data_IF_708157876734
#
_entry.id   IF_708157876734
#
_cell.length_a   1.000
_cell.length_b   1.000
_cell.length_c   1.000
_cell.angle_alpha   90.00
_cell.angle_beta   90.00
_cell.angle_gamma   90.00
#
_symmetry.space_group_name_H-M   'P 1'
#
loop_
_entity.id
_entity.type
_entity.pdbx_description
1 polymer ?
#
# COMPACT_ATOMS: atom_id res chain seq x y z
N UNK A 1 -12.80 -82.04 -14.71
CA UNK A 1 -13.08 -80.72 -15.03
C UNK A 1 -12.50 -79.69 -13.99
N UNK A 2 -11.84 -78.77 -14.22
CA UNK A 2 -11.20 -77.57 -14.10
C UNK A 2 -12.00 -76.73 -13.02
N UNK A 3 -11.19 -76.37 -11.94
CA UNK A 3 -11.36 -75.30 -11.80
C UNK A 3 -10.21 -74.94 -10.48
N UNK A 4 -10.25 -73.47 -9.89
CA UNK A 4 -9.28 -73.04 -9.60
C UNK A 4 -7.71 -72.49 -8.91
N UNK A 5 -7.56 -71.29 -9.21
CA UNK A 5 -6.37 -70.11 -8.60
C UNK A 5 -5.13 -70.88 -8.08
N UNK A 6 -3.91 -70.41 -8.25
CA UNK A 6 -2.80 -69.49 -7.77
C UNK A 6 -2.00 -68.68 -8.88
N UNK A 7 -2.54 -67.39 -7.74
CA UNK A 7 -1.49 -66.16 -8.63
C UNK A 7 -0.26 -66.38 -7.83
N UNK A 8 1.21 -66.80 -8.53
CA UNK A 8 2.44 -66.59 -7.67
C UNK A 8 3.02 -65.04 -8.16
N UNK A 9 3.33 -64.47 -6.64
CA UNK A 9 4.39 -63.61 -6.27
C UNK A 9 5.45 -63.81 -6.63
N UNK A 10 5.74 -62.26 -7.24
CA UNK A 10 7.05 -62.47 -7.82
C UNK A 10 7.81 -60.46 -7.48
N UNK A 11 8.86 -60.61 -6.36
CA UNK A 11 9.38 -59.61 -6.06
C UNK A 11 10.27 -59.61 -6.98
N UNK A 12 10.31 -57.75 -7.85
CA UNK A 12 11.78 -57.18 -8.47
C UNK A 12 11.90 -56.08 -7.90
N UNK A 13 13.33 -56.32 -8.20
CA UNK A 13 14.27 -54.91 -7.22
C UNK A 13 14.00 -53.52 -7.59
N UNK A 14 14.18 -52.42 -6.58
CA UNK A 14 14.69 -50.95 -6.77
C UNK A 14 15.46 -50.93 -7.05
N UNK A 15 15.72 -50.17 -8.09
CA UNK A 15 17.50 -49.70 -8.98
C UNK A 15 18.07 -48.22 -7.64
N UNK A 16 19.19 -48.94 -7.51
CA UNK A 16 20.09 -47.68 -7.01
C UNK A 16 20.43 -46.94 -8.32
N UNK A 17 20.65 -45.98 -8.04
CA UNK A 17 21.73 -45.11 -9.13
C UNK A 17 22.37 -43.44 -8.31
N UNK A 18 23.31 -43.66 -8.48
CA UNK A 18 24.28 -42.87 -7.70
C UNK A 18 24.20 -41.12 -7.50
N UNK A 19 25.32 -40.80 -6.39
CA UNK A 19 25.50 -39.78 -6.25
C UNK A 19 26.50 -39.15 -6.87
N UNK A 20 25.88 -38.40 -7.65
CA UNK A 20 26.67 -37.21 -8.72
C UNK A 20 26.88 -35.89 -7.67
N UNK A 21 28.41 -35.54 -6.81
CA UNK A 21 28.27 -34.66 -6.63
C UNK A 21 29.04 -33.56 -7.57
N UNK A 22 28.32 -32.68 -7.50
CA UNK A 22 28.80 -31.11 -8.01
C UNK A 22 28.96 -30.17 -7.12
N UNK A 23 29.99 -29.44 -6.71
CA UNK A 23 30.24 -28.75 -5.55
C UNK A 23 30.34 -27.43 -6.39
N UNK A 24 29.23 -26.56 -5.53
CA UNK A 24 29.02 -25.27 -6.50
C UNK A 24 28.90 -24.37 -4.99
N UNK A 25 30.47 -23.85 -5.09
CA UNK A 25 30.59 -22.94 -3.81
C UNK A 25 30.19 -21.59 -3.96
N UNK A 26 29.61 -21.38 -3.16
CA UNK A 26 29.16 -20.39 -2.82
C UNK A 26 30.08 -19.39 -1.91
N UNK A 27 30.50 -18.59 -2.15
CA UNK A 27 31.36 -17.53 -1.95
C UNK A 27 30.23 -16.71 -0.41
N UNK A 28 30.78 -17.00 0.77
CA UNK A 28 30.58 -15.85 2.08
C UNK A 28 30.71 -14.47 1.82
N UNK A 29 29.76 -13.62 1.74
CA UNK A 29 30.06 -12.20 2.21
C UNK A 29 31.11 -12.12 3.49
N UNK A 30 32.23 -11.33 3.25
CA UNK A 30 33.20 -11.40 4.18
C UNK A 30 32.64 -10.15 4.87
N UNK A 31 32.89 -10.32 6.01
CA UNK A 31 32.70 -9.14 7.18
C UNK A 31 34.16 -8.31 6.73
N UNK A 32 33.85 -7.03 6.42
CA UNK A 32 35.27 -5.58 6.27
C UNK A 32 34.34 -4.99 7.80
N UNK A 33 34.75 -4.99 8.53
CA UNK A 33 35.47 -3.48 10.01
C UNK A 33 35.36 -2.42 9.12
N UNK A 34 35.31 -1.27 9.30
CA UNK A 34 35.46 0.09 8.89
C UNK A 34 35.94 0.35 10.62
N UNK A 35 37.14 0.71 10.93
CA UNK A 35 37.80 1.31 11.65
C UNK A 35 37.65 2.83 11.51
N UNK A 36 37.59 3.55 12.26
CA UNK A 36 37.37 5.26 12.92
C UNK A 36 38.66 5.64 12.37
N UNK A 37 39.04 6.15 11.27
CA UNK A 37 39.85 7.21 11.28
C UNK A 37 39.61 8.56 11.04
N UNK A 38 40.52 9.76 11.61
CA UNK A 38 39.93 11.07 11.67
C UNK A 38 40.46 12.19 10.76
N UNK A 39 40.20 12.73 10.08
CA UNK A 39 40.86 13.80 9.77
C UNK A 39 39.59 15.23 8.91
N UNK A 40 39.82 16.30 9.70
CA UNK A 40 39.98 17.42 9.93
C UNK A 40 39.35 17.96 8.56
N UNK A 41 38.19 19.06 9.31
CA UNK A 41 37.72 20.49 8.79
C UNK A 41 38.99 21.28 7.57
N UNK A 42 38.56 22.09 6.76
CA UNK A 42 37.33 23.42 6.45
C UNK A 42 36.80 23.60 5.09
N UNK A 43 36.55 24.78 4.86
CA UNK A 43 35.21 24.79 4.34
C UNK A 43 35.23 25.26 2.49
N UNK A 44 33.83 25.33 1.88
CA UNK A 44 33.37 25.73 0.89
C UNK A 44 32.31 26.46 0.75
N UNK A 45 31.99 27.40 0.47
CA UNK A 45 31.06 28.69 -0.28
C UNK A 45 29.56 27.91 -0.52
N UNK A 46 28.55 28.37 0.30
CA UNK A 46 27.59 29.00 0.08
C UNK A 46 27.63 29.89 -1.09
N UNK A 47 27.12 29.78 -2.12
CA UNK A 47 27.08 30.86 -3.35
C UNK A 47 25.55 30.53 -3.70
N UNK A 48 24.72 32.02 -3.70
CA UNK A 48 23.25 31.85 -4.68
C UNK A 48 23.58 32.28 -6.02
N UNK A 49 23.38 31.17 -6.49
CA UNK A 49 23.17 32.07 -8.15
C UNK A 49 21.55 31.11 -8.76
N UNK A 50 20.69 31.44 -8.42
CA UNK A 50 19.95 32.43 -9.52
C UNK A 50 19.56 31.97 -11.32
N UNK A 51 18.40 31.39 -11.44
CA UNK A 51 17.70 30.85 -12.50
C UNK A 51 18.22 32.11 -13.59
N UNK A 52 18.86 31.63 -14.89
CA UNK A 52 18.49 32.16 -16.16
C UNK A 52 18.16 31.09 -16.96
N UNK A 53 16.98 31.28 -17.68
CA UNK A 53 16.15 30.26 -19.36
C UNK A 53 17.08 30.66 -19.87
N UNK A 54 18.33 30.10 -20.51
CA UNK A 54 18.38 29.74 -21.96
C UNK A 54 18.46 28.32 -22.39
N UNK A 55 17.21 28.74 -23.68
CA UNK A 55 17.24 27.72 -24.82
C UNK A 55 18.28 27.21 -25.52
N UNK A 56 18.75 25.36 -25.02
CA UNK A 56 19.91 25.17 -25.45
C UNK A 56 18.79 23.90 -26.54
N UNK A 57 18.29 23.62 -27.59
CA UNK A 57 18.31 22.77 -29.08
C UNK A 57 19.10 21.43 -28.37
N UNK A 58 18.74 20.43 -27.87
CA UNK A 58 19.31 19.50 -27.83
C UNK A 58 18.19 17.85 -28.77
N UNK A 59 18.75 17.27 -29.67
CA UNK A 59 18.85 16.27 -30.21
C UNK A 59 17.69 15.07 -29.42
N UNK A 60 16.87 14.38 -29.98
CA UNK A 60 15.70 13.30 -29.39
C UNK A 60 16.83 12.05 -29.49
N UNK A 61 17.41 11.64 -27.97
CA UNK A 61 17.69 10.40 -27.76
C UNK A 61 18.13 10.37 -26.45
N UNK A 62 17.36 10.92 -25.44
CA UNK A 62 18.02 10.39 -23.68
C UNK A 62 16.58 10.84 -23.22
N UNK A 63 16.04 9.50 -22.67
CA UNK A 63 14.57 9.29 -22.19
C UNK A 63 15.22 10.04 -20.80
N UNK A 64 14.14 10.86 -20.01
CA UNK A 64 14.94 10.89 -18.31
C UNK A 64 14.00 9.70 -18.47
N UNK A 65 14.71 9.02 -16.46
CA UNK A 65 14.23 8.49 -15.85
C UNK A 65 12.84 9.40 -15.75
N UNK A 66 11.78 7.88 -16.23
CA UNK A 66 10.20 8.13 -16.26
C UNK A 66 9.35 8.94 -14.63
N UNK A 67 10.05 9.59 -14.23
CA UNK A 67 9.01 10.74 -13.38
C UNK A 67 7.68 10.98 -13.81
N UNK A 68 6.68 10.14 -13.23
CA UNK A 68 5.60 10.37 -13.38
C UNK A 68 4.97 10.73 -12.25
N UNK A 69 3.99 11.71 -12.86
CA UNK A 69 3.47 13.33 -11.51
C UNK A 69 2.61 12.12 -11.14
N UNK A 70 2.59 12.20 -9.16
CA UNK A 70 1.53 11.68 -8.61
C UNK A 70 0.56 13.03 -8.60
N UNK A 71 -1.01 11.81 -8.36
CA UNK A 71 -2.00 12.74 -8.13
C UNK A 71 -2.65 11.95 -6.95
N UNK A 72 -3.64 12.48 -6.40
CA UNK A 72 -4.71 11.94 -5.12
C UNK A 72 -5.80 12.30 -5.88
N UNK A 73 -6.55 11.05 -6.65
CA UNK A 73 -7.99 11.34 -6.67
C UNK A 73 -9.00 11.95 -6.18
N UNK A 74 -10.17 12.66 -6.33
CA UNK A 74 -11.10 12.90 -5.87
C UNK A 74 -11.89 11.42 -5.97
N UNK A 75 -12.21 11.09 -4.67
CA UNK A 75 -13.40 9.96 -4.13
C UNK A 75 -14.85 10.58 -4.01
N UNK A 76 -15.42 9.53 -4.57
CA UNK A 76 -16.82 9.76 -4.21
C UNK A 76 -17.53 8.57 -4.20
N UNK A 77 -18.17 8.10 -2.97
CA UNK A 77 -19.33 7.34 -3.15
C UNK A 77 -20.56 7.40 -3.30
N UNK A 78 -21.49 6.57 -4.13
CA UNK A 78 -22.70 6.26 -4.35
C UNK A 78 -23.55 5.77 -3.31
N UNK A 79 -25.15 5.69 -3.00
CA UNK A 79 -25.75 5.08 -2.51
C UNK A 79 -25.25 3.53 -2.43
N UNK A 80 -25.05 2.95 -3.33
CA UNK A 80 -24.51 2.05 -3.13
C UNK A 80 -22.81 1.48 -2.88
N UNK A 81 -22.36 2.33 -2.13
CA UNK A 81 -20.76 2.56 -1.51
C UNK A 81 -20.34 2.05 -2.66
N UNK A 82 -20.44 2.44 -4.29
CA UNK A 82 -19.61 1.64 -5.19
C UNK A 82 -18.34 3.28 -5.11
N UNK A 83 -17.34 3.80 -4.95
CA UNK A 83 -16.24 4.42 -5.14
C UNK A 83 -15.91 4.37 -6.61
N UNK A 84 -16.09 5.76 -7.09
CA UNK A 84 -15.48 6.22 -8.04
C UNK A 84 -14.62 6.91 -7.85
N UNK A 85 -13.54 7.27 -8.79
CA UNK A 85 -12.11 7.76 -8.92
C UNK A 85 -12.06 8.72 -9.64
N UNK A 86 -11.90 10.11 -9.58
CA UNK A 86 -11.93 11.15 -10.33
C UNK A 86 -10.55 11.95 -10.60
N UNK A 87 -10.11 12.04 -11.80
CA UNK A 87 -8.91 12.93 -12.13
C UNK A 87 -8.99 13.98 -12.86
N UNK A 88 -8.86 14.72 -12.68
CA UNK A 88 -8.80 16.22 -13.70
C UNK A 88 -7.78 16.50 -14.20
N UNK A 89 -7.43 16.47 -15.25
CA UNK A 89 -6.19 16.19 -16.07
C UNK A 89 -6.17 17.64 -16.90
N UNK A 90 -5.42 18.76 -16.56
CA UNK A 90 -5.06 19.98 -18.10
C UNK A 90 -3.70 19.87 -18.78
N UNK A 91 -2.81 18.72 -18.65
CA UNK A 91 -1.82 18.75 -19.36
C UNK A 91 -1.66 17.22 -20.17
N UNK A 92 -0.78 17.05 -21.24
CA UNK A 92 -0.38 15.93 -21.68
C UNK A 92 0.87 15.30 -20.60
N UNK A 93 1.12 14.14 -20.34
CA UNK A 93 1.67 13.89 -19.22
C UNK A 93 1.52 12.02 -18.94
N UNK A 94 2.14 11.71 -18.00
CA UNK A 94 2.10 10.10 -17.33
C UNK A 94 2.12 10.72 -15.93
N UNK A 95 0.44 10.29 -15.48
CA UNK A 95 0.04 10.81 -14.14
C UNK A 95 -0.02 9.51 -13.38
N UNK A 96 0.24 8.98 -12.09
CA UNK A 96 0.09 8.34 -11.30
C UNK A 96 -0.43 8.40 -10.24
N UNK A 97 -1.54 7.41 -10.20
CA UNK A 97 -2.77 7.70 -9.13
C UNK A 97 -2.17 7.35 -7.61
N UNK A 98 -2.35 8.12 -6.65
CA UNK A 98 -1.51 7.62 -5.58
C UNK A 98 -2.53 6.35 -4.57
N UNK A 99 -3.63 6.61 -4.31
CA UNK A 99 -4.67 5.39 -4.28
C UNK A 99 -4.96 4.01 -4.94
N UNK A 100 -4.65 3.77 -6.37
CA UNK A 100 -4.65 3.02 -6.68
C UNK A 100 -3.68 2.20 -7.23
N UNK A 101 -2.47 3.33 -7.66
CA UNK A 101 -1.28 3.15 -8.00
C UNK A 101 -1.01 2.90 -9.96
N UNK A 102 -2.58 3.22 -10.53
CA UNK A 102 -3.09 2.70 -12.06
C UNK A 102 -2.48 4.28 -12.12
N UNK A 103 -1.40 4.29 -13.83
CA UNK A 103 -1.08 5.28 -14.21
C UNK A 103 -1.48 5.55 -15.93
N UNK A 104 -1.85 6.94 -16.19
CA UNK A 104 -2.67 7.05 -17.18
C UNK A 104 -1.65 8.19 -17.57
N UNK A 105 -1.62 7.50 -19.24
CA UNK A 105 -0.71 8.23 -20.48
C UNK A 105 -1.79 9.30 -20.70
N UNK A 106 -1.62 10.54 -20.75
CA UNK A 106 -2.34 11.65 -21.12
C UNK A 106 -2.08 12.16 -22.68
N UNK A 107 -3.02 12.36 -23.24
CA UNK A 107 -2.39 13.11 -24.88
C UNK A 107 -2.72 14.58 -24.17
N UNK A 108 -3.37 14.87 -23.61
CA UNK A 108 -3.27 16.45 -23.64
C UNK A 108 -4.84 16.86 -21.91
N UNK A 109 -5.80 17.56 -22.06
CA UNK A 109 -6.62 17.96 -20.72
C UNK A 109 -7.77 16.97 -21.23
N UNK A 110 -8.39 16.21 -19.85
CA UNK A 110 -9.36 15.38 -19.97
C UNK A 110 -9.65 15.32 -18.47
N UNK A 111 -10.69 14.72 -18.30
CA UNK A 111 -10.72 14.03 -16.88
C UNK A 111 -11.60 12.86 -16.89
N UNK A 112 -10.82 11.93 -16.07
CA UNK A 112 -10.54 10.38 -16.18
C UNK A 112 -11.44 9.96 -14.96
N UNK A 113 -12.77 9.37 -15.31
CA UNK A 113 -13.66 8.65 -14.44
C UNK A 113 -13.27 7.02 -14.27
N UNK A 114 -13.12 6.59 -13.33
CA UNK A 114 -13.05 5.01 -13.00
C UNK A 114 -13.11 4.26 -11.55
N UNK A 115 -13.32 3.37 -11.49
CA UNK A 115 -14.27 2.38 -10.20
C UNK A 115 -13.50 1.01 -10.37
N UNK A 116 -13.25 0.64 -9.54
CA UNK A 116 -12.88 -0.97 -9.15
C UNK A 116 -14.34 -1.85 -9.86
N UNK A 117 -14.24 -2.22 -10.51
CA UNK A 117 -15.39 -3.90 -10.84
C UNK A 117 -15.16 -4.97 -10.24
N UNK A 118 -16.17 -6.02 -9.90
CA UNK A 118 -15.78 -7.63 -9.69
C UNK A 118 -15.67 -8.16 -11.21
N UNK A 119 -14.62 -9.31 -11.48
CA UNK A 119 -14.73 -9.82 -12.32
C UNK A 119 -15.80 -10.91 -12.60
N UNK A 120 -16.38 -11.22 -13.65
CA UNK A 120 -17.03 -12.26 -14.05
C UNK A 120 -16.06 -13.45 -14.27
N UNK A 121 -15.76 -14.30 -13.23
CA UNK A 121 -15.49 -15.47 -13.09
C UNK A 121 -16.10 -17.05 -14.36
N UNK A 122 -17.07 -16.61 -14.50
CA UNK A 122 -17.43 -17.82 -15.27
C UNK A 122 -16.87 -17.16 -16.99
N UNK A 123 -16.72 -16.49 -17.03
CA UNK A 123 -16.78 -15.40 -18.36
C UNK A 123 -15.27 -15.85 -18.38
N UNK A 124 -14.13 -15.01 -17.67
CA UNK A 124 -13.25 -15.80 -18.06
C UNK A 124 -12.25 -16.86 -18.19
N UNK A 125 -12.90 -18.07 -17.41
CA UNK A 125 -12.65 -19.38 -16.76
C UNK A 125 -13.87 -20.40 -18.53
N UNK A 126 -14.33 -19.76 -19.33
CA UNK A 126 -14.41 -20.27 -20.98
C UNK A 126 -12.99 -19.51 -21.98
N UNK A 127 -12.37 -18.73 -21.15
CA UNK A 127 -11.02 -18.63 -21.80
C UNK A 127 -9.89 -19.13 -21.30
N UNK A 128 -10.33 -19.86 -20.23
CA UNK A 128 -9.06 -20.43 -19.25
C UNK A 128 -7.91 -19.57 -18.72
N UNK A 129 -8.78 -18.00 -18.35
CA UNK A 129 -8.09 -17.24 -17.45
C UNK A 129 -8.60 -17.32 -16.50
N UNK A 130 -7.75 -16.28 -15.36
CA UNK A 130 -7.82 -16.06 -14.30
C UNK A 130 -7.50 -14.63 -13.83
N UNK A 131 -8.25 -13.84 -12.97
CA UNK A 131 -7.60 -12.76 -12.41
C UNK A 131 -6.14 -12.80 -11.84
N UNK A 132 -5.23 -12.03 -12.57
CA UNK A 132 -4.11 -11.32 -11.81
C UNK A 132 -4.24 -10.31 -10.92
N UNK A 133 -5.19 -9.40 -10.74
CA UNK A 133 -5.49 -8.03 -10.06
C UNK A 133 -6.79 -7.68 -10.30
N UNK A 134 -6.68 -6.19 -9.90
CA UNK A 134 -7.72 -5.36 -9.73
C UNK A 134 -8.50 -5.07 -11.31
N UNK A 135 -9.90 -5.29 -11.85
CA UNK A 135 -10.72 -4.68 -13.11
C UNK A 135 -10.80 -3.49 -12.52
N UNK A 136 -10.63 -2.47 -13.68
CA UNK A 136 -11.17 -1.03 -13.56
C UNK A 136 -11.62 -0.61 -14.62
N UNK A 137 -12.97 -0.42 -14.37
CA UNK A 137 -14.20 0.84 -15.64
C UNK A 137 -13.45 1.94 -15.79
N UNK A 138 -12.86 2.39 -16.67
CA UNK A 138 -12.31 3.57 -16.59
C UNK A 138 -13.47 3.98 -18.25
N UNK A 139 -13.11 5.59 -17.80
CA UNK A 139 -13.87 6.64 -18.44
C UNK A 139 -13.51 8.17 -18.43
N UNK A 140 -13.27 8.26 -19.89
CA UNK A 140 -12.40 9.36 -19.96
C UNK A 140 -13.44 10.07 -21.74
N UNK A 141 -14.16 10.99 -21.26
CA UNK A 141 -15.26 11.55 -22.77
C UNK A 141 -14.13 12.54 -23.62
N UNK A 142 -13.05 13.30 -23.17
CA UNK A 142 -12.07 13.58 -23.90
C UNK A 142 -11.04 13.14 -24.83
N UNK A 143 -11.35 11.48 -24.53
CA UNK A 143 -10.30 11.01 -24.87
C UNK A 143 -8.86 10.92 -25.11
N UNK A 144 -8.73 11.34 -24.09
CA UNK A 144 -7.32 12.12 -23.83
C UNK A 144 -6.34 10.61 -23.13
N UNK A 145 -7.11 9.74 -22.89
CA UNK A 145 -5.90 8.61 -22.38
C UNK A 145 -5.37 7.46 -23.38
N UNK A 146 -4.63 7.31 -23.41
CA UNK A 146 -3.82 6.70 -24.80
C UNK A 146 -2.87 5.39 -24.35
N UNK A 147 -2.61 5.26 -23.29
CA UNK A 147 -1.96 4.51 -22.73
C UNK A 147 -2.39 3.92 -20.88
N UNK A 148 -2.41 2.57 -20.74
CA UNK A 148 -2.30 2.53 -18.80
C UNK A 148 -1.61 1.71 -18.65
N UNK A 149 -1.11 2.06 -17.33
CA UNK A 149 -0.18 0.97 -16.73
C UNK A 149 -0.72 0.68 -15.49
N UNK A 150 -1.29 -0.71 -15.40
CA UNK A 150 -2.02 -1.33 -15.00
C UNK A 150 -1.06 -2.11 -13.60
N UNK A 151 -1.22 -2.06 -12.67
CA UNK A 151 0.07 -2.59 -11.26
C UNK A 151 -0.73 -4.07 -11.31
N UNK A 152 0.66 -4.50 -11.17
CA UNK A 152 0.71 -6.50 -10.86
C UNK A 152 1.77 -6.42 -9.73
N UNK A 153 1.60 -7.74 -9.18
CA UNK A 153 2.54 -8.27 -8.27
C UNK A 153 3.73 -9.61 -8.66
N UNK A 154 3.78 -9.42 -9.81
CA UNK A 154 4.62 -10.66 -10.48
C UNK A 154 5.95 -10.38 -10.25
N UNK A 155 6.90 -11.11 -9.70
CA UNK A 155 8.67 -11.23 -9.78
C UNK A 155 8.74 -11.67 -11.43
N UNK A 156 9.91 -10.47 -11.59
CA UNK A 156 10.20 -10.64 -12.94
C UNK A 156 11.42 -11.48 -13.41
N UNK A 157 12.26 -11.81 -12.02
CA UNK A 157 13.16 -12.70 -11.80
C UNK A 157 12.89 -14.06 -12.12
N UNK A 158 11.32 -14.34 -12.06
CA UNK A 158 10.76 -16.13 -11.85
C UNK A 158 10.51 -16.25 -12.95
N UNK A 159 10.41 -15.31 -14.17
CA UNK A 159 9.72 -15.26 -15.03
C UNK A 159 8.10 -15.42 -15.18
N UNK A 160 7.69 -15.28 -14.27
CA UNK A 160 5.71 -15.14 -14.02
C UNK A 160 5.07 -14.02 -14.49
N UNK A 161 6.27 -13.25 -14.73
CA UNK A 161 5.46 -11.90 -15.81
C UNK A 161 4.86 -12.24 -17.08
N UNK A 162 5.99 -13.25 -17.74
CA UNK A 162 5.37 -13.18 -18.92
C UNK A 162 4.32 -13.92 -19.41
N UNK A 163 3.48 -14.44 -18.85
CA UNK A 163 2.20 -14.93 -18.89
C UNK A 163 1.16 -14.45 -18.73
N UNK A 164 1.02 -12.83 -17.99
CA UNK A 164 0.55 -11.33 -18.44
C UNK A 164 -0.13 -11.32 -19.56
N UNK A 165 -1.26 -11.09 -19.46
CA UNK A 165 -2.17 -10.27 -20.23
C UNK A 165 -2.91 -9.55 -19.92
N UNK A 166 -3.52 -8.88 -20.58
CA UNK A 166 -4.72 -7.87 -20.02
C UNK A 166 -5.89 -7.98 -20.64
N UNK A 167 -6.70 -8.12 -20.18
CA UNK A 167 -8.64 -8.29 -20.72
C UNK A 167 -8.99 -6.86 -20.69
N UNK A 168 -9.87 -6.66 -21.39
CA UNK A 168 -10.59 -5.45 -22.19
C UNK A 168 -11.58 -6.43 -21.75
N UNK A 169 -12.87 -5.64 -21.55
CA UNK A 169 -14.32 -5.77 -21.07
C UNK A 169 -15.22 -4.97 -21.37
N UNK A 170 -16.10 -5.42 -22.36
CA UNK A 170 -16.92 -3.84 -22.94
C UNK A 170 -17.97 -4.09 -22.14
N UNK A 171 -18.48 -2.66 -22.56
CA UNK A 171 -20.50 -2.86 -21.51
C UNK A 171 -21.22 -3.92 -22.50
N UNK A 172 -20.65 -5.16 -23.49
CA UNK A 172 -22.13 -5.96 -23.65
C UNK A 172 -21.46 -7.48 -23.21
N UNK A 173 -20.25 -7.25 -21.88
CA UNK A 173 -19.71 -8.37 -22.06
C UNK A 173 -18.98 -8.85 -22.37
N UNK A 174 -18.28 -8.51 -23.93
CA UNK A 174 -17.31 -9.25 -24.88
C UNK A 174 -15.72 -9.25 -24.08
N UNK A 175 -15.29 -10.33 -23.97
CA UNK A 175 -13.10 -9.98 -23.79
C UNK A 175 -12.51 -10.38 -25.14
N UNK A 176 -11.95 -9.41 -25.19
CA UNK A 176 -10.74 -9.24 -25.49
C UNK A 176 -9.31 -8.94 -24.92
N UNK A 177 -8.25 -10.04 -25.17
CA UNK A 177 -6.88 -10.20 -24.66
C UNK A 177 -6.19 -9.25 -25.49
N UNK A 178 -5.50 -8.36 -24.60
CA UNK A 178 -4.10 -7.43 -25.26
C UNK A 178 -2.96 -8.24 -24.47
N UNK A 179 -2.08 -8.05 -25.54
CA UNK A 179 -0.51 -8.54 -25.38
C UNK A 179 0.36 -7.24 -24.75
N UNK A 180 0.67 -7.05 -23.50
CA UNK A 180 1.38 -5.82 -23.01
C UNK A 180 2.44 -5.46 -24.02
N UNK A 181 2.56 -4.23 -24.53
CA UNK A 181 3.80 -3.62 -24.74
C UNK A 181 4.82 -3.71 -23.61
N UNK A 182 5.09 -3.84 -22.96
CA UNK A 182 5.99 -3.68 -21.73
C UNK A 182 5.66 -4.25 -20.49
N UNK A 183 6.40 -5.04 -19.67
CA UNK A 183 5.88 -5.06 -18.28
C UNK A 183 6.92 -5.15 -17.68
N UNK A 184 6.40 -3.68 -16.57
CA UNK A 184 7.98 -3.61 -15.62
C UNK A 184 7.89 -4.22 -14.47
N UNK A 185 8.67 -3.72 -13.86
CA UNK A 185 8.78 -4.21 -12.29
C UNK A 185 7.46 -4.00 -11.39
N UNK A 186 6.48 -3.08 -11.69
CA UNK A 186 5.42 -3.12 -10.71
C UNK A 186 3.87 -2.86 -11.72
N UNK A 187 4.47 -2.17 -13.19
CA UNK A 187 3.17 -2.45 -14.24
C UNK A 187 3.08 -3.17 -15.65
N UNK A 188 2.00 -3.50 -16.31
CA UNK A 188 1.52 -3.50 -17.36
C UNK A 188 1.37 -2.62 -18.19
N UNK A 189 2.13 -2.22 -19.20
CA UNK A 189 1.90 -1.35 -19.99
C UNK A 189 0.91 -2.00 -21.44
N UNK A 190 -0.12 -0.79 -21.50
CA UNK A 190 -0.82 -1.07 -22.89
C UNK A 190 -0.93 0.23 -23.30
N UNK A 191 -1.41 0.21 -24.73
CA UNK A 191 -2.12 0.97 -25.68
C UNK A 191 -3.70 1.28 -25.39
N UNK A 192 -4.53 1.80 -25.27
CA UNK A 192 -5.88 1.84 -25.58
C UNK A 192 -6.47 2.93 -26.61
N UNK A 193 -7.51 2.05 -26.87
CA UNK A 193 -8.19 2.98 -28.17
C UNK A 193 -9.98 3.03 -28.00
N UNK A 194 -10.13 2.74 -26.59
CA UNK A 194 -11.56 2.38 -26.29
C UNK A 194 -11.36 3.17 -24.75
N UNK A 195 -12.62 2.95 -23.96
CA UNK A 195 -12.80 3.30 -22.12
C UNK A 195 -14.01 2.14 -22.08
N UNK A 196 -13.20 1.47 -20.93
CA UNK A 196 -14.38 0.08 -19.97
C UNK A 196 -13.89 -0.53 -19.40
N UNK A 197 -13.81 -2.04 -18.92
CA UNK A 197 -13.35 -3.07 -18.03
C UNK A 197 -11.93 -2.93 -18.63
N UNK A 198 -10.74 -2.57 -18.00
CA UNK A 198 -9.78 -3.24 -18.08
C UNK A 198 -8.82 -3.66 -17.08
N UNK A 199 -8.36 -5.27 -16.69
CA UNK A 199 -7.80 -5.68 -15.84
C UNK A 199 -6.51 -7.11 -16.04
N UNK A 200 -5.83 -7.08 -15.27
CA UNK A 200 -4.62 -8.02 -15.48
C UNK A 200 -4.99 -9.58 -15.45
N UNK A 201 -4.54 -10.19 -16.44
CA UNK A 201 -5.02 -11.51 -16.42
C UNK A 201 -3.93 -12.41 -16.71
N UNK A 202 -4.22 -13.81 -16.18
CA UNK A 202 -3.25 -14.72 -16.45
C UNK A 202 -3.85 -16.24 -16.92
N UNK A 203 -2.94 -16.87 -17.30
CA UNK A 203 -3.63 -18.78 -17.93
C UNK A 203 -3.77 -19.14 -16.09
N UNK A 204 -5.07 -19.79 -16.46
CA UNK A 204 -5.43 -20.69 -15.31
C UNK A 204 -4.28 -21.76 -14.75
N UNK A 205 -3.77 -22.21 -15.49
CA UNK A 205 -2.35 -23.15 -15.22
C UNK A 205 -0.98 -22.88 -15.09
N UNK A 206 -1.21 -21.37 -14.90
CA UNK A 206 -0.15 -20.42 -14.72
C UNK A 206 0.65 -21.00 -13.67
N UNK A 207 2.05 -21.63 -13.09
CA UNK A 207 2.57 -21.89 -12.18
C UNK A 207 2.19 -20.79 -11.42
N UNK A 208 2.25 -21.24 -9.76
CA UNK A 208 2.36 -20.64 -8.29
C UNK A 208 3.33 -20.03 -7.82
N UNK A 209 4.10 -19.36 -9.01
CA UNK A 209 5.27 -18.57 -8.95
C UNK A 209 4.83 -17.46 -7.99
N UNK A 210 6.62 -16.95 -7.11
CA UNK A 210 6.30 -16.47 -5.75
C UNK A 210 5.66 -15.10 -6.59
N UNK A 211 4.77 -14.28 -5.62
CA UNK A 211 4.39 -12.55 -6.16
C UNK A 211 5.08 -11.73 -4.84
N UNK A 212 5.30 -10.68 -5.09
CA UNK A 212 5.32 -9.71 -4.47
C UNK A 212 4.04 -9.27 -3.51
N UNK A 213 3.91 -9.62 -1.84
CA UNK A 213 2.97 -9.63 -1.21
C UNK A 213 3.21 -8.70 0.29
N UNK A 214 1.70 -7.94 0.30
CA UNK A 214 2.13 -6.93 2.26
C UNK A 214 1.45 -7.55 3.10
N UNK A 215 1.98 -7.67 4.71
CA UNK A 215 1.20 -7.92 5.44
C UNK A 215 0.28 -6.83 5.93
N UNK A 216 -0.79 -7.06 6.49
CA UNK A 216 -1.41 -6.02 6.90
C UNK A 216 -1.69 -5.75 8.50
N UNK A 217 -1.79 -5.15 8.93
CA UNK A 217 -1.96 -5.47 10.59
C UNK A 217 -3.12 -4.11 10.63
N UNK A 218 -4.09 -5.57 11.56
CA UNK A 218 -5.35 -4.25 12.22
C UNK A 218 -5.36 -4.82 13.68
N UNK A 219 -5.47 -3.37 14.39
CA UNK A 219 -4.96 -3.88 15.86
C UNK A 219 -6.57 -3.34 15.93
N UNK A 220 -7.36 -3.79 17.35
CA UNK A 220 -8.67 -3.60 18.28
C UNK A 220 -8.30 -3.54 19.68
N UNK A 221 -8.04 -2.53 20.22
CA UNK A 221 -7.50 -2.11 21.72
C UNK A 221 -8.53 -2.85 22.61
N UNK A 222 -7.80 -3.08 23.77
CA UNK A 222 -8.48 -3.56 24.86
C UNK A 222 -9.99 -2.36 25.66
N UNK A 223 -10.96 -3.31 25.33
CA UNK A 223 -12.31 -2.28 26.18
C UNK A 223 -12.23 -2.62 27.77
N UNK A 224 -12.04 -1.47 28.18
CA UNK A 224 -12.23 -1.36 29.82
C UNK A 224 -13.38 -1.97 30.39
N UNK A 225 -13.33 -2.73 31.16
CA UNK A 225 -12.40 -3.23 32.15
C UNK A 225 -11.53 -5.11 31.44
N UNK A 226 -11.83 -5.23 30.53
CA UNK A 226 -11.09 -6.61 29.45
C UNK A 226 -10.24 -6.57 29.00
N UNK A 227 -9.36 -6.73 29.54
CA UNK A 227 -7.74 -6.54 28.95
C UNK A 227 -7.26 -7.43 27.85
N UNK A 228 -8.11 -7.67 26.93
CA UNK A 228 -8.52 -8.63 25.87
C UNK A 228 -8.60 -7.68 24.68
N UNK A 229 -7.07 -8.09 23.95
CA UNK A 229 -7.01 -7.23 22.50
C UNK A 229 -6.67 -7.93 21.55
N UNK A 230 -7.04 -7.80 20.22
CA UNK A 230 -6.61 -8.99 19.00
C UNK A 230 -5.87 -7.59 17.66
N UNK A 231 -5.09 -8.79 17.49
CA UNK A 231 -4.33 -8.10 15.84
C UNK A 231 -4.59 -8.94 15.11
N UNK A 232 -5.20 -8.89 13.96
CA UNK A 232 -5.78 -9.29 12.75
C UNK A 232 -4.37 -8.70 11.67
N UNK A 233 -4.20 -10.19 11.44
CA UNK A 233 -2.89 -10.13 9.90
C UNK A 233 -3.66 -10.60 9.07
N UNK A 234 -3.39 -9.66 7.73
CA UNK A 234 -3.87 -10.54 6.31
C UNK A 234 -2.43 -10.67 5.44
N UNK A 235 -2.89 -11.78 4.78
CA UNK A 235 -1.76 -11.82 4.01
C UNK A 235 -2.52 -11.90 2.43
N UNK A 236 -1.63 -10.06 2.00
CA UNK A 236 -2.55 -9.63 0.58
C UNK A 236 -1.65 -9.57 -0.93
N UNK A 237 -1.98 -9.88 -1.99
CA UNK A 237 -0.50 -9.40 -3.00
C UNK A 237 -0.86 -8.32 -2.83
N UNK A 238 0.56 -7.86 -3.82
CA UNK A 238 0.88 -5.97 -3.15
C UNK A 238 0.43 -5.01 -4.52
N UNK A 239 -0.58 -5.54 -5.16
CA UNK A 239 -1.41 -4.65 -6.23
C UNK A 239 -2.64 -4.91 -5.65
N UNK A 240 -3.11 -5.04 -4.43
CA UNK A 240 -4.41 -4.69 -3.82
C UNK A 240 -4.38 -3.22 -3.71
N UNK A 241 -5.72 -2.72 -3.87
CA UNK A 241 -6.08 -0.97 -3.73
C UNK A 241 -5.99 -0.98 -2.09
N UNK A 242 -5.13 -0.66 -1.41
CA UNK A 242 -4.94 -0.51 0.05
C UNK A 242 -6.25 0.21 1.06
N UNK A 243 -6.61 1.33 0.14
CA UNK A 243 -7.71 2.34 0.20
C UNK A 243 -8.66 0.96 0.42
N UNK A 244 -9.74 0.56 -0.45
CA UNK A 244 -10.59 -0.52 -0.13
C UNK A 244 -10.09 -1.67 1.11
N UNK A 245 -9.50 -2.14 1.26
CA UNK A 245 -8.82 -2.83 2.26
C UNK A 245 -9.15 -2.15 3.83
N UNK A 246 -8.69 -1.08 3.72
CA UNK A 246 -9.24 0.14 5.08
C UNK A 246 -10.42 0.59 5.19
N UNK A 247 -11.49 0.71 3.94
CA UNK A 247 -12.95 0.84 4.37
C UNK A 247 -13.32 -0.51 4.64
N UNK A 248 -13.27 -1.43 4.40
CA UNK A 248 -13.96 -2.81 4.25
C UNK A 248 -13.93 -3.35 5.77
N UNK A 249 -12.65 -2.79 6.08
CA UNK A 249 -12.52 -3.51 7.80
C UNK A 249 -13.05 -2.73 8.32
N UNK A 250 -13.51 -1.51 8.25
CA UNK A 250 -13.81 -0.27 8.83
C UNK A 250 -15.37 -0.97 8.80
N UNK A 251 -16.21 -0.79 7.99
CA UNK A 251 -17.36 -1.34 8.03
C UNK A 251 -17.43 -2.41 8.45
N UNK A 252 -17.15 -3.61 8.65
CA UNK A 252 -16.97 -4.93 9.12
C UNK A 252 -16.76 -5.62 10.42
N UNK A 253 -15.62 -4.50 11.05
CA UNK A 253 -15.19 -4.58 12.41
C UNK A 253 -15.53 -3.45 13.13
N UNK A 254 -15.49 -2.21 12.96
CA UNK A 254 -15.65 -1.29 13.55
C UNK A 254 -14.19 -0.47 13.56
N UNK A 255 -13.71 0.11 15.04
CA UNK A 255 -12.64 0.57 15.11
C UNK A 255 -11.84 -0.32 15.34
N UNK A 256 -11.36 -1.02 14.44
CA UNK A 256 -9.90 -1.59 14.36
C UNK A 256 -9.03 -0.06 13.66
N UNK A 257 -7.87 -0.55 14.07
CA UNK A 257 -6.66 0.49 13.93
C UNK A 257 -5.63 -0.04 13.03
N UNK A 258 -5.59 0.30 11.72
CA UNK A 258 -4.27 0.30 10.54
C UNK A 258 -3.25 0.89 11.65
N UNK A 259 -2.29 -0.38 11.30
CA UNK A 259 -0.39 -0.10 11.88
C UNK A 259 0.20 -0.14 10.58
N UNK A 260 0.33 0.70 10.32
CA UNK A 260 1.42 1.32 9.32
C UNK A 260 3.04 0.44 10.05
N UNK A 261 3.54 -0.61 9.16
CA UNK A 261 4.81 -1.23 9.49
C UNK A 261 5.33 -1.55 8.09
N UNK A 262 6.83 -1.85 7.53
CA UNK A 262 7.15 -2.26 6.46
C UNK A 262 6.65 -3.51 6.32
N UNK A 263 5.75 -3.54 5.10
CA UNK A 263 4.91 -4.71 5.12
C UNK A 263 5.37 -5.87 3.73
N UNK A 264 6.29 -5.02 2.95
CA UNK A 264 6.69 -5.93 1.98
C UNK A 264 7.13 -7.20 2.12
N UNK A 265 6.91 -8.37 1.01
CA UNK A 265 7.25 -9.73 1.30
C UNK A 265 6.94 -10.30 -0.12
N UNK A 266 7.91 -11.41 -0.37
CA UNK A 266 7.35 -12.63 -1.09
C UNK A 266 6.52 -13.77 -0.70
N UNK A 267 5.77 -13.86 -1.15
CA UNK A 267 4.68 -15.18 -0.98
C UNK A 267 4.54 -15.93 -2.05
N UNK A 268 4.38 -17.15 -1.71
CA UNK A 268 4.05 -18.28 -2.86
C UNK A 268 2.51 -18.40 -2.75
N UNK A 269 1.93 -18.41 -4.26
CA UNK A 269 0.41 -18.79 -3.97
C UNK A 269 -0.44 -20.04 -3.67
N UNK A 270 -0.97 -20.33 -2.88
CA UNK A 270 -1.73 -21.94 -2.95
C UNK A 270 -0.75 -22.56 -1.88
N UNK A 271 0.61 -21.84 -1.35
CA UNK A 271 1.56 -22.32 0.24
C UNK A 271 1.11 -21.93 1.41
N UNK A 272 1.40 -22.80 2.44
CA UNK A 272 0.59 -22.67 3.33
C UNK A 272 2.04 -21.58 4.17
N UNK A 273 1.58 -20.95 5.34
CA UNK A 273 2.71 -20.23 6.06
C UNK A 273 2.04 -20.36 7.74
N UNK A 274 3.13 -19.87 8.82
CA UNK A 274 2.61 -20.27 10.10
C UNK A 274 3.44 -18.95 10.50
N UNK A 275 2.43 -18.25 11.45
CA UNK A 275 2.96 -16.84 12.21
C UNK A 275 3.26 -16.95 13.69
N UNK A 276 4.37 -16.57 14.04
CA UNK A 276 4.76 -17.30 15.02
C UNK A 276 4.91 -15.64 15.61
N UNK A 277 5.05 -15.87 17.39
CA UNK A 277 4.87 -15.06 18.10
C UNK A 277 6.62 -14.11 19.04
N UNK A 278 6.74 -13.45 19.30
CA UNK A 278 8.07 -13.77 20.65
C UNK A 278 7.73 -12.02 21.07
N UNK A 279 7.40 -12.49 22.47
CA UNK A 279 7.69 -13.40 23.41
C UNK A 279 6.23 -14.90 23.55
N UNK A 280 6.74 -15.82 23.55
CA UNK A 280 6.32 -17.06 23.27
C UNK A 280 5.53 -17.24 24.59
N UNK A 281 4.46 -16.81 24.65
CA UNK A 281 3.37 -16.98 26.12
C UNK A 281 2.24 -17.28 26.18
N UNK A 282 1.53 -18.67 27.01
CA UNK A 282 0.16 -18.71 26.96
C UNK A 282 -0.96 -17.64 27.01
N UNK A 283 -0.63 -16.35 27.04
CA UNK A 283 -1.28 -15.48 27.13
C UNK A 283 -1.68 -14.79 25.47
N UNK A 284 -1.20 -15.10 24.78
CA UNK A 284 -0.61 -14.69 23.45
C UNK A 284 -1.17 -15.86 22.71
N UNK A 285 -2.09 -15.92 21.95
CA UNK A 285 -2.44 -16.67 21.11
C UNK A 285 -2.73 -16.48 19.47
N UNK A 286 -1.71 -17.28 18.65
CA UNK A 286 -2.06 -17.12 17.00
C UNK A 286 -3.12 -18.08 16.71
N UNK A 287 -4.08 -17.66 16.00
CA UNK A 287 -5.22 -18.58 15.36
C UNK A 287 -5.62 -18.22 14.09
N UNK A 288 -5.29 -19.07 13.00
CA UNK A 288 -4.99 -20.33 12.95
C UNK A 288 -4.07 -20.66 13.29
N UNK A 289 -3.06 -20.70 13.36
CA UNK A 289 -1.09 -21.24 13.70
C UNK A 289 -0.69 -21.07 12.00
N UNK A 290 -1.84 -22.26 11.10
CA UNK A 290 -1.19 -22.21 9.91
C UNK A 290 -2.58 -21.47 8.76
N UNK A 291 -1.78 -20.93 7.91
CA UNK A 291 -2.70 -20.19 6.79
C UNK A 291 -2.74 -20.25 5.21
N UNK A 292 -3.54 -20.67 4.43
CA UNK A 292 -2.76 -20.37 3.03
C UNK A 292 -2.99 -19.40 2.52
N UNK A 293 -1.97 -18.87 1.53
CA UNK A 293 -1.86 -17.70 1.10
C UNK A 293 -2.48 -17.92 -0.27
N UNK A 294 -3.60 -16.53 -0.29
CA UNK A 294 -4.08 -16.73 -1.62
C UNK A 294 -4.12 -15.36 -2.45
N UNK A 295 -3.52 -15.50 -4.31
CA UNK A 295 -3.71 -14.47 -4.33
C UNK A 295 -4.87 -13.98 -4.86
N UNK A 296 -5.89 -14.17 -4.63
CA UNK A 296 -7.24 -13.27 -5.21
C UNK A 296 -7.36 -12.34 -4.39
N UNK A 297 -7.75 -11.37 -4.87
CA UNK A 297 -8.59 -9.77 -4.51
C UNK A 297 -9.47 -9.88 -3.84
N UNK A 298 -10.36 -10.57 -3.85
CA UNK A 298 -11.28 -10.71 -3.05
C UNK A 298 -11.09 -11.31 -2.07
N UNK A 299 -10.15 -11.76 -1.43
CA UNK A 299 -9.86 -12.41 0.15
C UNK A 299 -9.26 -10.98 0.83
N UNK A 300 -8.94 -10.04 0.65
CA UNK A 300 -7.96 -9.35 0.59
C UNK A 300 -8.21 -8.57 2.10
N UNK A 301 -9.36 -8.90 2.54
CA UNK A 301 -10.34 -8.06 3.59
C UNK A 301 -9.99 -8.93 4.68
N UNK A 302 -10.27 -10.72 4.57
CA UNK A 302 -10.00 -11.71 5.66
C UNK A 302 -9.26 -11.80 6.29
N UNK A 303 -8.78 -12.23 7.76
CA UNK A 303 -7.38 -11.99 7.99
C UNK A 303 -6.67 -13.19 8.12
N UNK A 304 -5.50 -13.61 7.50
CA UNK A 304 -5.08 -15.07 7.84
C UNK A 304 -4.91 -15.54 8.68
N UNK A 305 -4.69 -14.58 9.46
CA UNK A 305 -4.15 -14.75 11.32
C UNK A 305 -4.88 -13.91 12.33
N UNK A 306 -5.15 -14.41 13.74
CA UNK A 306 -5.23 -13.31 14.33
C UNK A 306 -4.74 -13.73 15.81
N UNK A 307 -4.11 -12.52 16.51
CA UNK A 307 -3.35 -12.68 17.25
C UNK A 307 -4.17 -11.90 18.34
N UNK A 308 -4.64 -13.02 18.97
CA UNK A 308 -5.26 -12.67 20.75
C UNK A 308 -4.30 -12.27 22.19
N UNK A 309 -4.03 -11.20 22.52
CA UNK A 309 -3.53 -11.01 23.80
C UNK A 309 -5.07 -11.14 24.75
N UNK A 310 -4.27 -12.03 25.79
CA UNK A 310 -5.21 -12.11 27.20
C UNK A 310 -4.98 -10.77 28.50
N UNK A 311 -3.86 -10.35 27.66
CA UNK A 311 -3.44 -9.44 29.04
C UNK A 311 -2.66 -7.91 28.03
N UNK A 312 -2.73 -7.10 28.50
CA UNK A 312 -1.86 -5.80 27.71
C UNK A 312 -1.03 -5.94 27.43
N UNK A 313 -0.12 -6.12 26.21
CA UNK A 313 1.08 -5.80 25.64
C UNK A 313 0.82 -4.19 24.77
N UNK A 314 2.40 -4.35 24.75
CA UNK A 314 2.49 -2.69 24.08
C UNK A 314 3.34 -3.35 22.80
N UNK A 315 4.51 -4.18 22.88
CA UNK A 315 5.02 -4.58 21.73
C UNK A 315 5.26 -6.22 21.62
N UNK A 316 5.02 -6.64 20.40
CA UNK A 316 5.18 -7.49 20.24
C UNK A 316 6.05 -7.94 18.94
N UNK A 317 6.89 -8.86 18.54
CA UNK A 317 7.52 -9.65 17.71
C UNK A 317 6.89 -10.27 16.79
N UNK A 318 6.65 -10.30 15.38
CA UNK A 318 6.03 -11.52 15.08
C UNK A 318 7.09 -11.79 13.57
N UNK A 319 6.76 -12.82 13.21
CA UNK A 319 7.49 -13.93 12.62
C UNK A 319 6.88 -14.77 11.66
N UNK A 320 6.61 -14.36 9.94
CA UNK A 320 5.73 -15.07 9.51
C UNK A 320 6.89 -16.45 8.36
N UNK A 321 6.71 -17.32 8.46
CA UNK A 321 7.76 -18.45 7.96
C UNK A 321 6.86 -19.10 7.30
N UNK A 322 7.64 -20.00 5.94
CA UNK A 322 6.86 -20.79 4.87
C UNK A 322 7.10 -22.58 5.42
N UNK A 323 5.91 -23.05 5.86
CA UNK A 323 5.86 -24.44 5.94
C UNK A 323 7.22 -25.32 5.86
N UNK A 324 7.81 -25.18 4.44
CA UNK A 324 8.83 -26.60 4.01
C UNK A 324 9.97 -25.50 3.85
N UNK A 325 10.12 -24.14 4.85
CA UNK A 325 11.66 -23.58 4.78
C UNK A 325 11.66 -22.99 6.38
N UNK A 326 12.76 -23.46 6.80
CA UNK A 326 13.16 -22.75 8.51
C UNK A 326 13.12 -21.16 8.03
N UNK A 327 12.91 -21.03 6.67
CA UNK A 327 13.51 -19.31 6.53
C UNK A 327 12.16 -18.71 6.74
N UNK A 328 12.94 -17.49 7.45
CA UNK A 328 12.02 -16.42 8.04
C UNK A 328 11.50 -15.17 6.77
N UNK A 329 10.31 -15.21 6.22
CA UNK A 329 9.44 -14.53 5.03
C UNK A 329 9.66 -13.39 5.33
N UNK A 330 9.22 -12.66 6.50
CA UNK A 330 8.74 -11.69 6.90
C UNK A 330 8.74 -11.41 8.46
N UNK A 331 9.44 -10.37 9.15
CA UNK A 331 9.62 -10.13 10.57
C UNK A 331 9.58 -9.06 11.01
N UNK A 332 8.89 -8.28 11.88
CA UNK A 332 8.77 -7.40 12.63
C UNK A 332 7.92 -7.18 13.84
N UNK A 333 8.60 -6.04 14.50
CA UNK A 333 8.47 -5.59 15.96
C UNK A 333 7.41 -4.31 15.41
N UNK A 334 5.83 -5.11 16.66
CA UNK A 334 4.72 -4.46 16.41
C UNK A 334 4.24 -3.99 17.45
N UNK A 335 4.47 -2.13 17.35
CA UNK A 335 4.16 -2.02 18.60
C UNK A 335 2.48 -1.53 18.44
N UNK A 336 1.71 -2.07 20.00
CA UNK A 336 0.49 -2.06 19.82
C UNK A 336 -0.36 -1.12 20.69
N UNK A 337 0.67 0.04 21.02
CA UNK A 337 0.15 1.45 21.72
C UNK A 337 -1.28 2.24 21.36
N UNK A 338 -1.90 2.29 21.99
CA UNK A 338 -3.10 3.26 21.22
C UNK A 338 -3.01 4.07 20.56
N UNK A 339 -3.22 4.79 19.39
CA UNK A 339 -2.43 6.13 19.03
C UNK A 339 -3.00 6.94 19.75
N UNK A 340 -3.38 7.18 20.63
CA UNK A 340 -3.86 8.28 21.79
C UNK A 340 -2.22 8.65 22.14
N UNK A 341 -1.61 7.04 22.70
CA UNK A 341 -0.52 6.86 23.24
C UNK A 341 0.75 6.91 22.38
N UNK A 342 0.35 6.62 21.25
CA UNK A 342 1.66 6.85 20.14
C UNK A 342 2.21 8.51 20.05
N UNK A 343 1.21 8.76 19.91
CA UNK A 343 1.04 10.46 18.88
C UNK A 343 1.45 10.87 20.33
N UNK A 344 1.14 10.75 21.51
CA UNK A 344 2.00 11.99 22.65
C UNK A 344 3.27 11.46 23.09
N UNK A 345 3.89 10.29 22.68
CA UNK A 345 4.89 9.84 22.88
C UNK A 345 6.39 10.49 21.67
N UNK A 346 5.31 10.99 20.34
CA UNK A 346 6.07 11.26 19.19
C UNK A 346 6.57 13.20 19.09
N UNK A 347 7.91 13.20 18.56
CA UNK A 347 7.59 14.76 18.39
C UNK A 347 6.85 15.21 18.06
N UNK A 348 5.99 16.41 18.43
CA UNK A 348 4.92 17.43 18.06
C UNK A 348 5.00 17.75 17.11
N UNK A 349 5.70 17.72 15.77
CA UNK A 349 5.61 17.94 14.59
C UNK A 349 5.38 16.51 13.98
N UNK A 350 5.32 15.55 14.45
CA UNK A 350 5.34 14.27 14.12
C UNK A 350 3.79 13.77 14.03
N UNK A 351 3.07 14.14 15.31
CA UNK A 351 1.89 14.46 16.22
C UNK A 351 1.18 14.86 14.79
N UNK A 352 1.34 15.84 15.07
CA UNK A 352 0.63 16.92 13.91
C UNK A 352 0.61 16.64 12.91
N UNK A 353 1.71 15.77 12.14
CA UNK A 353 2.13 15.21 10.43
C UNK A 353 0.82 13.94 10.55
N UNK A 354 0.80 13.23 11.71
CA UNK A 354 -0.06 12.11 12.07
C UNK A 354 -1.74 12.16 11.42
N UNK A 355 -2.42 13.59 12.56
CA UNK A 355 -3.46 13.45 12.19
C UNK A 355 -3.87 14.99 11.09
N UNK A 356 -2.82 15.20 10.59
CA UNK A 356 -2.80 16.97 9.80
C UNK A 356 -4.31 16.51 8.66
N UNK A 357 -4.19 15.40 8.11
CA UNK A 357 -5.42 15.28 7.39
C UNK A 357 -6.63 15.18 7.82
N UNK A 358 -6.95 14.39 9.11
CA UNK A 358 -8.12 14.41 10.02
C UNK A 358 -8.81 15.93 10.56
N UNK A 359 -7.53 16.99 10.46
CA UNK A 359 -7.63 18.09 11.27
C UNK A 359 -8.01 19.14 10.24
N UNK A 360 -7.49 18.81 9.06
CA UNK A 360 -7.98 19.59 7.67
C UNK A 360 -9.07 19.37 7.46
N UNK A 361 -9.74 17.93 7.86
CA UNK A 361 -10.90 17.29 6.90
C UNK A 361 -12.48 17.79 7.78
N UNK A 362 -11.59 18.11 9.09
CA UNK A 362 -12.43 17.92 10.62
C UNK A 362 -12.51 19.33 11.47
N UNK A 363 -11.73 19.87 11.04
CA UNK A 363 -11.69 21.17 12.07
C UNK A 363 -13.24 21.75 11.45
N UNK A 364 -13.44 22.90 12.28
CA UNK A 364 -14.58 23.32 11.80
C UNK A 364 -14.29 24.99 11.78
N UNK A 365 -14.82 25.92 10.87
CA UNK A 365 -14.27 26.98 10.49
C UNK A 365 -14.44 28.32 11.65
N UNK A 366 -15.11 28.46 12.46
CA UNK A 366 -15.27 28.76 13.93
C UNK A 366 -13.94 28.52 14.56
N UNK A 367 -13.35 27.13 14.99
CA UNK A 367 -12.35 26.77 15.39
C UNK A 367 -11.22 27.42 14.94
N UNK A 368 -10.85 26.98 13.41
CA UNK A 368 -9.94 27.36 12.37
C UNK A 368 -9.66 29.10 12.87
N UNK A 369 -10.63 29.71 12.92
CA UNK A 369 -10.37 31.29 12.96
C UNK A 369 -10.05 31.67 14.66
N UNK A 370 -10.39 30.82 15.31
CA UNK A 370 -10.26 31.13 16.93
C UNK A 370 -8.87 30.85 17.09
N UNK A 371 -8.08 29.41 16.27
CA UNK A 371 -7.02 29.36 16.59
C UNK A 371 -6.11 30.12 15.44
N UNK A 372 -6.24 30.85 14.24
CA UNK A 372 -5.49 31.12 13.88
C UNK A 372 -5.36 32.74 14.72
N UNK A 373 -6.35 33.28 15.66
CA UNK A 373 -6.63 34.65 16.27
C UNK A 373 -5.06 34.20 17.20
N UNK A 374 -5.17 32.84 17.92
CA UNK A 374 -4.59 32.60 19.04
C UNK A 374 -3.07 32.10 18.86
N UNK A 375 -3.01 31.89 17.11
CA UNK A 375 -1.61 31.21 16.59
C UNK A 375 -1.34 33.02 16.53
N UNK A 376 -1.26 33.90 16.20
CA UNK A 376 -1.17 35.34 15.72
C UNK A 376 -0.63 35.92 17.39
N UNK A 377 -2.19 36.17 17.98
CA UNK A 377 -1.31 36.01 19.39
C UNK A 377 -0.20 35.82 20.07
N UNK A 378 0.19 34.37 20.37
CA UNK A 378 1.28 33.67 20.90
C UNK A 378 2.49 33.64 19.66
N UNK A 379 2.50 34.92 18.49
CA UNK A 379 3.23 35.26 17.81
C UNK A 379 4.31 33.92 17.09
N UNK A 380 3.27 32.97 16.79
CA UNK A 380 3.53 31.45 15.50
C UNK A 380 3.41 31.75 14.20
N UNK A 381 2.33 32.63 13.93
CA UNK A 381 2.22 33.12 12.80
C UNK A 381 2.31 34.93 12.83
N UNK A 382 2.70 35.33 11.39
CA UNK A 382 2.64 36.55 11.21
C UNK A 382 1.46 37.17 10.47
N UNK A 383 1.10 38.66 10.72
CA UNK A 383 0.19 39.32 10.08
C UNK A 383 0.23 38.83 8.17
N UNK A 384 1.07 38.80 7.65
CA UNK A 384 1.53 38.52 6.46
C UNK A 384 0.59 36.77 6.24
N UNK A 385 1.52 35.51 6.60
CA UNK A 385 0.50 34.55 6.63
C UNK A 385 -0.67 34.56 7.74
N UNK A 386 -1.24 34.84 8.15
CA UNK A 386 -2.55 35.57 8.27
C UNK A 386 -3.45 35.82 7.55
N UNK A 387 -3.42 37.15 6.54
CA UNK A 387 -3.77 37.77 5.29
C UNK A 387 -3.46 36.34 4.13
N UNK A 388 -2.51 35.92 3.64
CA UNK A 388 -2.24 34.51 3.08
C UNK A 388 -3.43 33.45 3.37
N UNK A 389 -3.38 33.00 4.48
CA UNK A 389 -4.88 32.24 4.78
C UNK A 389 -5.97 32.44 4.75
N UNK A 390 -6.17 33.93 4.94
CA UNK A 390 -7.83 34.32 4.65
C UNK A 390 -8.15 34.60 2.92
N UNK A 391 -6.79 34.60 2.09
CA UNK A 391 -7.32 34.38 0.42
C UNK A 391 -7.58 32.73 0.33
N UNK A 392 -7.22 31.92 1.00
CA UNK A 392 -7.81 30.69 0.64
C UNK A 392 -8.65 30.45 0.44
N UNK A 393 -8.93 29.49 -0.93
CA UNK A 393 -10.66 29.50 -1.26
C UNK A 393 -11.74 28.83 -1.47
N UNK A 394 -10.60 28.01 0.00
CA UNK A 394 -12.15 26.59 0.90
C UNK A 394 -11.27 26.33 2.68
N UNK A 395 -12.06 25.88 3.18
CA UNK A 395 -11.68 25.90 4.97
C UNK A 395 -10.82 24.75 4.59
N UNK A 396 -10.82 24.00 3.95
CA UNK A 396 -9.79 23.01 3.82
C UNK A 396 -8.29 23.36 3.20
N UNK A 397 -8.16 24.08 2.46
CA UNK A 397 -7.40 24.80 2.24
C UNK A 397 -6.63 25.63 2.96
N UNK A 398 -7.49 26.77 3.55
CA UNK A 398 -7.01 27.16 4.74
C UNK A 398 -6.00 26.27 5.80
N UNK A 399 -7.15 25.52 6.48
CA UNK A 399 -6.60 24.28 7.48
C UNK A 399 -5.48 23.90 7.04
N UNK A 400 -5.05 23.41 5.97
CA UNK A 400 -3.58 22.85 5.05
C UNK A 400 -2.13 24.29 5.10
N UNK A 401 -3.13 25.10 4.86
CA UNK A 401 -1.90 26.04 4.91
C UNK A 401 -1.42 26.47 6.15
N UNK A 402 -2.72 26.80 7.19
CA UNK A 402 -1.75 27.30 8.47
C UNK A 402 -0.91 26.09 9.10
N UNK A 403 -1.57 25.08 8.79
CA UNK A 403 -0.80 23.27 9.46
C UNK A 403 0.30 23.65 9.18
N UNK A 404 0.65 23.50 7.74
CA UNK A 404 2.01 23.28 6.95
C UNK A 404 2.55 24.61 7.65
N UNK A 405 2.40 25.86 7.52
CA UNK A 405 3.22 27.20 8.12
C UNK A 405 4.09 26.86 9.58
N UNK A 406 3.12 26.43 10.03
CA UNK A 406 3.31 25.81 11.60
C UNK A 406 4.50 24.94 11.74
N UNK A 407 4.53 23.92 11.29
CA UNK A 407 5.18 22.52 10.87
C UNK A 407 6.26 23.39 10.04
N UNK A 408 6.65 23.99 9.44
CA UNK A 408 7.96 24.27 8.58
C UNK A 408 8.60 25.66 9.22
N UNK A 409 7.98 26.00 10.63
CA UNK A 409 8.32 26.58 11.82
C UNK A 409 9.38 25.95 13.34
N UNK A 410 9.27 24.54 13.01
CA UNK A 410 9.52 23.47 13.68
C UNK A 410 8.74 23.56 15.10
N UNK A 411 9.33 22.15 16.14
CA UNK A 411 8.32 21.99 17.06
C UNK A 411 7.95 22.62 18.04
N UNK A 412 8.67 23.65 18.45
CA UNK A 412 8.17 24.96 19.23
C UNK A 412 6.69 25.46 19.09
N UNK A 413 6.56 25.68 17.56
CA UNK A 413 5.44 26.20 17.11
C UNK A 413 4.57 25.28 17.10
N UNK A 414 4.52 23.86 16.49
CA UNK A 414 4.22 23.02 16.57
C UNK A 414 3.16 22.67 17.71
N UNK A 415 4.26 22.65 19.13
CA UNK A 415 3.79 22.74 20.29
C UNK A 415 2.39 23.33 21.03
N UNK A 416 3.08 24.72 20.47
CA UNK A 416 1.77 25.44 20.74
C UNK A 416 0.61 25.96 19.85
N UNK A 417 0.47 25.26 18.94
CA UNK A 417 -0.49 25.18 17.91
C UNK A 417 -1.41 24.11 18.42
N UNK A 418 -1.01 22.57 18.74
CA UNK A 418 -1.30 21.39 19.67
C UNK A 418 -1.78 22.20 21.04
N UNK A 419 -1.30 22.40 21.66
CA UNK A 419 -1.68 22.93 23.27
C UNK A 419 -3.05 24.17 22.97
N UNK A 420 -3.13 25.24 22.30
CA UNK A 420 -4.33 26.37 21.20
C UNK A 420 -5.33 25.49 21.05
N UNK A 421 -5.04 24.25 19.75
CA UNK A 421 -5.98 23.44 19.51
C UNK A 421 -7.26 22.33 20.45
N UNK A 422 -6.05 22.26 21.26
CA UNK A 422 -6.62 21.16 22.74
C UNK A 422 -7.37 22.40 23.73
N UNK A 423 -7.04 23.90 23.59
CA UNK A 423 -7.89 24.92 24.82
C UNK A 423 -9.18 24.83 23.90
N UNK A 424 -8.67 24.82 22.41
CA UNK A 424 -10.06 25.47 21.75
C UNK A 424 -11.04 24.44 21.46
N UNK A 425 -10.52 23.39 21.17
CA UNK A 425 -11.76 22.27 20.79
C UNK A 425 -11.23 20.90 21.59
N UNK A 426 -11.27 20.17 23.17
CA UNK A 426 -10.49 19.48 23.07
C UNK A 426 -10.85 17.92 22.80
N UNK A 427 -12.71 17.90 22.62
CA UNK A 427 -13.43 16.73 21.57
C UNK A 427 -12.77 16.73 20.43
N UNK A 428 -12.60 17.17 19.69
CA UNK A 428 -12.09 17.48 18.26
C UNK A 428 -10.52 16.89 18.71
N UNK A 429 -9.69 17.25 19.46
CA UNK A 429 -8.27 16.76 19.58
C UNK A 429 -8.63 15.20 20.31
N UNK A 430 -9.68 14.81 21.23
CA UNK A 430 -9.34 13.53 21.00
C UNK A 430 -10.12 12.71 20.41
N UNK A 431 -10.93 12.78 19.57
CA UNK A 431 -11.68 12.19 18.32
C UNK A 431 -10.32 11.90 17.39
N UNK A 432 -9.73 12.71 17.27
CA UNK A 432 -8.76 12.98 15.89
C UNK A 432 -7.22 12.21 16.61
N UNK A 433 -7.05 11.56 17.77
CA UNK A 433 -5.83 10.98 18.60
C UNK A 433 -4.82 11.75 18.26
N UNK A 434 -5.07 13.32 18.88
CA UNK A 434 -3.89 13.91 18.69
C UNK A 434 -3.81 14.41 20.89
N UNK A 435 -4.66 14.04 21.26
CA UNK A 435 -4.61 14.14 22.71
C UNK A 435 -4.67 13.03 23.55
#
# INVERSE_FOLDING_TARGET
MLCPLASHLQTVPLPLNPLLSFSADFHEPSEISNSVNRSKNLPSLRTTLKKDLTRETSSPDTMPKSCFEEFTPIITADESKDETYLFQCSSAGLYQCSVTGLVFLMKGEGDVVYRTVPWNRKLLAQHHKKPAGPLFDIKCEQQSVCQLHLPHCELISTGGSQSLQVAHVDKLEDIEFITPHQITETHVVINITGFSGYGIVRDEDSPPDPVQALILLFYKPPVDPHPRSVLSVLLVPRNVVIHHVLRTRKELNGEEMYIDTPSRCSLFPKQVYTLSTAPDDDLIVVQPNEAEFHEEYFNSSVPSFQVIFKRVITDVNLSLTHQNSPSCVWKSEVCLLPNRMRTLSLPPNERLLNVRTSIINGISGPVLSSLMDKLLEKKVITDAEREEANVMPNRSDKARFVIDTVRNKGERATSQMIESLCELDSFFCEYIGLI
#
